data_IF_616987307758
#
_entry.id   IF_616987307758
#
_cell.length_a   1.000
_cell.length_b   1.000
_cell.length_c   1.000
_cell.angle_alpha   90.00
_cell.angle_beta   90.00
_cell.angle_gamma   90.00
#
_symmetry.space_group_name_H-M   'P 1'
#
loop_
_entity.id
_entity.type
_entity.pdbx_description
1 polymer ?
#
# COMPACT_ATOMS: atom_id res chain seq x y z
N UNK A 1 14.29 -7.26 -3.56
CA UNK A 1 13.86 -8.17 -2.63
C UNK A 1 13.24 -9.42 -3.71
N UNK A 2 13.53 -10.80 -3.42
CA UNK A 2 13.30 -11.90 -4.29
C UNK A 2 11.28 -11.94 -4.23
N UNK A 3 10.89 -12.68 -4.86
CA UNK A 3 9.66 -13.27 -4.47
C UNK A 3 9.56 -14.22 -3.28
N UNK A 4 10.89 -15.28 -3.16
CA UNK A 4 10.47 -15.96 -2.12
C UNK A 4 10.90 -15.21 -0.71
N UNK A 5 11.48 -14.06 -0.70
CA UNK A 5 11.44 -13.24 0.50
C UNK A 5 10.02 -12.47 0.82
N UNK A 6 9.34 -12.23 -0.02
CA UNK A 6 7.73 -11.99 0.02
C UNK A 6 6.73 -12.51 0.55
N UNK A 7 7.13 -14.26 0.69
CA UNK A 7 6.31 -15.01 0.79
C UNK A 7 5.77 -14.84 2.60
N UNK A 8 6.37 -14.44 3.06
CA UNK A 8 6.36 -13.99 4.62
C UNK A 8 5.25 -13.05 4.78
N UNK A 9 5.61 -12.08 4.14
CA UNK A 9 4.77 -10.91 4.87
C UNK A 9 3.70 -10.94 3.90
N UNK A 10 3.34 -11.60 2.66
CA UNK A 10 1.68 -11.78 1.84
C UNK A 10 0.90 -12.69 3.00
N UNK A 11 2.04 -14.05 3.65
CA UNK A 11 1.26 -14.86 4.45
C UNK A 11 0.52 -14.05 5.44
N UNK A 12 1.62 -13.10 6.25
CA UNK A 12 1.32 -12.21 7.32
C UNK A 12 -0.16 -11.46 6.85
N UNK A 13 -0.15 -10.56 6.07
CA UNK A 13 -1.22 -9.87 5.28
C UNK A 13 -2.46 -10.46 5.30
N UNK A 14 -2.39 -12.16 4.86
CA UNK A 14 -3.97 -13.22 4.34
C UNK A 14 -4.24 -13.28 5.95
N UNK A 15 -3.21 -13.30 6.96
CA UNK A 15 -3.89 -13.68 8.28
C UNK A 15 -4.30 -12.43 9.08
N UNK A 16 -4.14 -11.60 8.88
CA UNK A 16 -4.54 -9.99 9.57
C UNK A 16 -5.69 -9.51 8.59
N UNK A 17 -6.22 -9.72 7.36
CA UNK A 17 -7.35 -10.18 6.31
C UNK A 17 -8.55 -11.02 6.95
N UNK A 18 -7.95 -11.85 6.97
CA UNK A 18 -8.98 -12.92 7.84
C UNK A 18 -9.59 -12.42 9.21
N UNK A 19 -8.72 -11.95 10.00
CA UNK A 19 -9.08 -11.70 11.15
C UNK A 19 -9.69 -10.68 11.09
N UNK A 20 -9.57 -9.49 10.32
CA UNK A 20 -10.79 -7.92 9.92
C UNK A 20 -11.61 -8.76 9.11
N UNK A 21 -11.90 -9.91 8.13
CA UNK A 21 -13.31 -10.11 7.70
C UNK A 21 -14.07 -10.67 8.48
N UNK A 22 -13.04 -11.53 8.66
CA UNK A 22 -14.44 -12.85 9.56
C UNK A 22 -14.73 -12.45 11.23
N UNK A 23 -13.51 -11.74 11.74
CA UNK A 23 -13.62 -11.97 13.23
C UNK A 23 -13.94 -10.31 13.60
N UNK A 24 -13.47 -9.37 12.92
CA UNK A 24 -14.00 -7.55 13.16
C UNK A 24 -14.89 -7.18 12.28
N UNK A 25 -15.26 -7.78 11.21
CA UNK A 25 -16.30 -7.11 10.15
C UNK A 25 -16.15 -6.28 9.41
N UNK A 26 -14.58 -5.44 9.50
CA UNK A 26 -13.82 -4.72 8.88
C UNK A 26 -13.36 -4.64 7.46
N UNK A 27 -13.55 -3.49 6.67
CA UNK A 27 -12.79 -3.74 5.39
C UNK A 27 -11.79 -2.61 5.34
N UNK A 28 -10.60 -2.72 5.17
CA UNK A 28 -9.34 -1.85 5.17
C UNK A 28 -9.43 -0.38 4.20
N UNK A 29 -9.86 -1.21 2.82
CA UNK A 29 -10.24 -0.23 1.95
C UNK A 29 -9.24 0.72 1.16
N UNK A 30 -8.36 1.09 2.58
CA UNK A 30 -7.18 1.39 1.45
C UNK A 30 -5.40 0.89 1.66
N UNK A 31 -5.25 -0.72 1.47
CA UNK A 31 -4.24 -1.14 1.91
C UNK A 31 -3.35 -0.76 0.54
N UNK A 32 -1.89 -0.22 0.31
CA UNK A 32 -1.24 0.33 0.13
C UNK A 32 0.47 0.19 0.69
N UNK A 33 1.62 0.26 -0.05
CA UNK A 33 3.00 0.40 0.54
C UNK A 33 2.78 1.79 1.50
N UNK A 34 2.46 2.45 1.67
CA UNK A 34 2.27 3.95 2.98
C UNK A 34 1.67 3.58 3.92
N UNK A 35 0.90 2.68 3.78
CA UNK A 35 0.25 1.91 4.92
C UNK A 35 0.34 0.58 6.05
N UNK A 36 1.97 0.64 5.34
CA UNK A 36 2.64 -1.06 5.55
C UNK A 36 3.49 -0.28 6.54
N UNK A 37 3.92 -0.04 8.35
CA UNK A 37 4.86 -0.27 9.10
C UNK A 37 6.02 -1.26 8.98
N UNK A 38 6.98 -0.67 8.66
CA UNK A 38 8.70 -1.67 8.69
C UNK A 38 8.66 -1.76 10.54
N UNK A 39 9.19 -2.70 10.77
CA UNK A 39 9.55 -3.17 12.17
C UNK A 39 10.80 -1.87 12.39
N UNK A 40 10.77 -1.59 13.91
CA UNK A 40 11.91 -0.17 14.04
C UNK A 40 12.87 -1.64 13.65
N UNK A 41 14.25 -1.37 14.05
CA UNK A 41 15.04 -1.20 14.17
C UNK A 41 15.90 -1.72 15.75
N UNK A 42 16.79 -2.27 16.23
CA UNK A 42 17.49 -2.88 17.14
C UNK A 42 17.59 -1.70 17.97
N UNK A 43 17.72 -1.32 19.14
CA UNK A 43 17.96 -0.11 19.70
C UNK A 43 19.78 0.16 19.38
N UNK A 44 20.40 -0.95 19.36
CA UNK A 44 21.68 -0.62 18.39
C UNK A 44 22.40 -0.03 17.42
N UNK A 45 21.33 -0.20 16.51
CA UNK A 45 21.00 0.41 15.50
C UNK A 45 20.28 2.35 15.78
N UNK A 46 19.58 1.86 16.61
CA UNK A 46 19.38 3.49 17.02
C UNK A 46 20.46 4.43 17.46
N UNK A 47 20.85 4.17 18.27
CA UNK A 47 21.90 4.42 18.91
C UNK A 47 23.57 4.28 18.07
N UNK A 48 24.16 3.56 16.98
CA UNK A 48 24.63 3.80 16.09
C UNK A 48 24.25 4.84 15.00
N UNK A 49 22.82 5.22 14.81
CA UNK A 49 22.42 6.24 13.68
C UNK A 49 22.57 7.65 14.34
N UNK A 50 22.01 7.59 15.97
CA UNK A 50 22.41 8.89 16.55
C UNK A 50 23.61 9.32 16.54
N UNK A 51 24.88 8.32 17.45
CA UNK A 51 26.46 8.99 17.44
C UNK A 51 26.99 8.84 15.67
N UNK A 52 26.23 8.49 14.76
CA UNK A 52 26.67 9.00 13.33
C UNK A 52 26.37 10.75 13.47
N UNK A 53 24.86 10.60 13.59
CA UNK A 53 24.56 12.04 13.34
C UNK A 53 25.44 12.97 13.98
N UNK A 54 25.90 12.95 15.33
CA UNK A 54 26.45 13.40 16.60
C UNK A 54 28.29 13.90 15.32
N UNK A 55 28.47 12.34 14.99
CA UNK A 55 30.04 12.71 14.50
C UNK A 55 30.17 13.58 13.36
N UNK A 56 29.12 13.13 12.23
CA UNK A 56 29.10 13.78 11.53
C UNK A 56 27.54 14.39 10.89
N UNK A 57 27.26 15.46 10.93
CA UNK A 57 25.77 16.16 10.91
C UNK A 57 25.13 16.28 9.34
N UNK A 58 23.82 15.42 9.25
CA UNK A 58 23.29 15.03 8.02
C UNK A 58 23.39 16.63 7.55
N UNK A 59 23.83 16.61 5.78
CA UNK A 59 23.58 17.98 4.87
C UNK A 59 21.81 18.75 5.26
N UNK A 60 21.77 19.74 5.91
CA UNK A 60 21.19 20.50 6.05
C UNK A 60 21.05 21.97 5.65
N UNK A 61 19.86 22.61 5.73
CA UNK A 61 19.93 23.89 5.35
C UNK A 61 19.39 24.90 6.80
N UNK A 62 19.75 25.22 7.12
CA UNK A 62 19.48 26.42 8.63
C UNK A 62 18.79 28.15 7.92
N UNK A 63 17.40 28.02 8.06
CA UNK A 63 17.00 29.18 8.12
C UNK A 63 16.45 29.99 9.55
N UNK A 64 15.99 31.14 9.15
CA UNK A 64 15.88 31.96 10.52
C UNK A 64 14.99 31.21 11.58
N UNK A 65 13.88 30.58 10.82
CA UNK A 65 12.55 30.07 11.68
C UNK A 65 12.87 28.66 11.59
N UNK A 66 13.64 27.90 10.98
CA UNK A 66 13.58 26.63 10.80
C UNK A 66 15.00 25.73 10.02
N UNK A 67 15.77 24.81 10.63
CA UNK A 67 16.18 24.12 9.93
C UNK A 67 15.90 22.80 8.76
N UNK A 68 16.06 22.40 8.11
CA UNK A 68 15.32 21.65 7.03
C UNK A 68 16.89 20.51 7.10
N UNK A 69 16.56 19.40 7.23
CA UNK A 69 17.56 18.71 7.15
C UNK A 69 17.26 17.49 5.78
N UNK A 70 18.49 17.16 5.64
CA UNK A 70 17.95 15.57 4.11
C UNK A 70 17.29 14.86 4.22
N UNK A 71 16.74 14.00 4.22
CA UNK A 71 16.05 12.64 5.04
C UNK A 71 17.13 11.91 4.34
N UNK A 72 17.00 10.84 5.70
CA UNK A 72 18.29 10.18 5.75
C UNK A 72 17.30 8.63 5.38
N UNK A 73 18.05 7.81 4.73
CA UNK A 73 17.26 6.37 4.92
C UNK A 73 17.47 5.63 5.90
N UNK A 74 16.35 5.06 6.85
CA UNK A 74 17.10 4.64 8.06
C UNK A 74 16.75 2.87 7.67
N UNK A 75 17.63 1.77 8.21
CA UNK A 75 17.18 0.81 7.61
C UNK A 75 15.76 0.64 8.87
N UNK A 76 15.30 -0.64 8.35
CA UNK A 76 14.22 -1.14 8.87
C UNK A 76 14.83 -2.16 9.73
N UNK A 77 13.77 -2.60 10.91
CA UNK A 77 14.41 -3.67 11.75
C UNK A 77 13.84 -5.15 11.05
N UNK A 78 14.30 -5.94 11.79
CA UNK A 78 14.07 -7.49 11.41
C UNK A 78 12.45 -7.59 11.88
N UNK A 79 11.72 -8.33 11.10
CA UNK A 79 10.28 -9.16 11.11
C UNK A 79 9.62 -8.57 10.18
N UNK A 80 8.38 -8.80 9.84
CA UNK A 80 7.17 -8.40 8.98
C UNK A 80 6.84 -6.88 8.93
N UNK A 81 6.14 -6.49 8.20
CA UNK A 81 5.61 -4.96 7.92
C UNK A 81 4.36 -5.12 8.63
N UNK A 82 3.67 -4.24 9.58
CA UNK A 82 2.39 -4.31 10.27
C UNK A 82 1.31 -3.43 9.32
N UNK A 83 0.46 -3.73 9.73
CA UNK A 83 -0.84 -3.43 8.48
C UNK A 83 -1.22 -2.30 9.17
N UNK A 84 -1.42 -1.07 9.17
CA UNK A 84 -1.81 0.37 9.81
C UNK A 84 -2.71 1.28 8.92
N UNK A 85 -3.22 2.35 9.55
CA UNK A 85 -4.14 3.33 8.89
C UNK A 85 -5.45 2.84 8.22
N UNK A 86 -6.43 2.42 9.66
CA UNK A 86 -7.93 2.34 9.31
C UNK A 86 -8.71 3.50 9.15
N UNK A 87 -8.14 4.67 8.83
CA UNK A 87 -8.85 5.78 9.08
C UNK A 87 -10.13 6.01 7.44
N UNK A 88 -9.41 5.06 6.76
CA UNK A 88 -10.52 4.60 5.55
C UNK A 88 -11.41 3.47 5.45
N UNK A 89 -11.86 2.69 6.93
CA UNK A 89 -11.91 1.20 6.73
C UNK A 89 -13.37 2.00 7.03
N UNK A 90 -14.18 0.49 6.65
CA UNK A 90 -15.76 0.44 6.78
C UNK A 90 -16.07 -0.91 7.36
N UNK A 91 -17.19 -0.83 8.05
CA UNK A 91 -17.45 -1.78 8.62
C UNK A 91 -18.57 -3.10 7.51
N UNK A 92 -18.55 -4.04 7.70
CA UNK A 92 -19.57 -5.13 6.61
C UNK A 92 -20.80 -5.52 7.34
N UNK A 93 -21.55 -4.67 8.01
CA UNK A 93 -22.74 -4.77 8.39
C UNK A 93 -23.87 -4.21 7.38
N UNK A 94 -23.21 -3.42 6.52
CA UNK A 94 -24.22 -3.04 5.42
C UNK A 94 -23.51 -3.63 3.29
N UNK A 95 -24.59 -2.91 2.70
CA UNK A 95 -23.77 -3.19 1.70
C UNK A 95 -23.15 -1.73 1.47
N UNK A 96 -22.38 -1.76 0.56
CA UNK A 96 -20.95 -0.44 -0.06
C UNK A 96 -20.72 -0.20 -1.58
N UNK A 97 -21.23 1.23 -2.20
CA UNK A 97 -21.09 1.55 -3.24
C UNK A 97 -19.90 2.89 -3.18
N UNK A 98 -19.52 3.08 -2.24
CA UNK A 98 -18.64 4.33 -1.97
C UNK A 98 -17.20 4.24 -2.63
N UNK A 99 -17.15 5.31 -3.16
CA UNK A 99 -15.27 5.25 -3.72
C UNK A 99 -13.99 5.27 -2.82
N UNK A 100 -13.67 4.06 -2.71
CA UNK A 100 -12.71 4.03 -1.72
C UNK A 100 -11.01 3.84 -2.94
N UNK A 101 -10.19 3.00 -1.70
CA UNK A 101 -8.90 2.96 -2.60
C UNK A 101 -8.21 3.75 -3.28
N UNK A 102 -6.99 3.99 -3.08
CA UNK A 102 -6.00 4.95 -3.95
C UNK A 102 -6.09 4.72 -5.37
N UNK A 103 -5.96 5.68 -6.11
CA UNK A 103 -6.32 5.29 -7.95
C UNK A 103 -5.64 4.21 -8.29
N UNK A 104 -3.94 4.21 -8.17
CA UNK A 104 -3.29 2.68 -8.66
C UNK A 104 -4.02 1.87 -8.19
N UNK A 105 -4.81 1.57 -7.26
CA UNK A 105 -4.49 -0.14 -6.36
C UNK A 105 -6.17 -0.26 -6.60
N UNK A 106 -7.17 0.75 -6.92
CA UNK A 106 -8.54 0.51 -6.79
C UNK A 106 -8.92 -0.66 -8.08
N UNK A 107 -9.84 -1.62 -7.27
CA UNK A 107 -10.18 -2.64 -7.83
C UNK A 107 -11.36 -2.17 -8.88
N UNK A 108 -11.61 -3.30 -9.83
CA UNK A 108 -12.35 -3.12 -11.06
C UNK A 108 -13.90 -3.18 -10.82
N UNK A 109 -14.42 -3.53 -9.65
CA UNK A 109 -15.99 -3.44 -8.92
C UNK A 109 -15.93 -2.08 -8.40
N UNK A 110 -14.64 -0.78 -7.63
CA UNK A 110 -15.29 0.03 -7.22
C UNK A 110 -14.48 0.95 -8.28
N UNK A 111 -14.36 0.74 -9.45
CA UNK A 111 -14.05 1.83 -10.81
C UNK A 111 -15.31 1.98 -11.32
N UNK A 112 -16.30 0.72 -11.39
CA UNK A 112 -17.34 0.31 -12.22
C UNK A 112 -18.59 0.66 -11.51
N UNK A 113 -17.99 1.56 -10.06
CA UNK A 113 -19.23 1.78 -9.18
C UNK A 113 -19.89 0.42 -8.78
N UNK A 114 -20.14 -0.39 -8.75
CA UNK A 114 -20.65 -1.87 -8.70
C UNK A 114 -20.79 -1.65 -6.71
N UNK A 115 -21.46 -2.68 -6.20
CA UNK A 115 -21.06 -3.09 -4.96
C UNK A 115 -19.63 -3.70 -4.99
N UNK A 116 -19.15 -3.46 -3.68
CA UNK A 116 -17.73 -4.30 -3.34
C UNK A 116 -18.08 -4.63 -1.84
N UNK A 117 -17.12 -5.93 -2.05
CA UNK A 117 -17.32 -6.74 -0.62
C UNK A 117 -15.78 -6.70 -0.19
N UNK A 118 -15.22 -7.27 0.76
CA UNK A 118 -14.09 -8.05 1.68
C UNK A 118 -13.21 -8.53 0.61
N UNK A 119 -13.50 -8.49 -1.27
CA UNK A 119 -12.19 -8.74 -1.98
C UNK A 119 -11.52 -7.57 -2.30
N UNK A 120 -12.35 -6.18 -2.04
CA UNK A 120 -10.97 -5.63 -2.68
C UNK A 120 -9.92 -5.27 -2.01
N UNK A 121 -9.75 -5.27 -0.79
CA UNK A 121 -8.35 -5.67 -0.01
C UNK A 121 -7.67 -6.86 -0.25
N UNK A 122 -8.30 -7.96 -0.64
CA UNK A 122 -7.37 -8.75 -1.69
C UNK A 122 -7.43 -8.70 -2.95
N UNK A 123 -7.93 -7.75 -3.50
CA UNK A 123 -6.89 -7.15 -4.86
C UNK A 123 -5.94 -6.14 -4.65
N UNK A 124 -6.36 -5.52 -3.36
CA UNK A 124 -4.77 -4.58 -2.51
C UNK A 124 -3.63 -5.34 -2.40
N UNK A 125 -3.67 -6.53 -1.79
CA UNK A 125 -2.81 -7.40 -1.69
C UNK A 125 -2.14 -8.05 -2.99
N UNK A 126 -2.77 -8.24 -4.12
CA UNK A 126 -2.06 -8.43 -5.27
C UNK A 126 -0.84 -7.67 -5.90
N UNK A 127 -2.20 -6.15 -5.34
CA UNK A 127 -1.25 -5.01 -6.12
C UNK A 127 0.24 -4.27 -5.32
N UNK A 128 0.29 -4.13 -4.07
CA UNK A 128 1.22 -4.38 -2.78
C UNK A 128 2.03 -5.62 -3.24
N UNK A 129 2.05 -6.68 -3.51
CA UNK A 129 2.83 -7.59 -3.93
C UNK A 129 3.41 -7.94 -5.16
N UNK A 130 2.65 -7.00 -6.32
CA UNK A 130 3.09 -6.55 -7.37
C UNK A 130 4.84 -5.79 -7.24
N UNK A 131 3.73 -4.15 -6.52
CA UNK A 131 4.84 -3.49 -6.45
C UNK A 131 6.06 -3.01 -5.28
N UNK A 132 6.31 -4.61 -4.36
CA UNK A 132 6.95 -4.94 -3.80
C UNK A 132 9.01 -5.50 -4.65
N UNK A 133 8.37 -6.32 -5.75
CA UNK A 133 9.09 -7.59 -6.55
C UNK A 133 9.35 -6.38 -7.99
N UNK A 134 8.64 -5.48 -8.35
CA UNK A 134 8.93 -4.26 -9.56
C UNK A 134 8.94 -3.04 -9.33
N UNK A 135 9.94 -2.61 -9.97
CA UNK A 135 10.28 -1.12 -10.05
C UNK A 135 8.95 -0.52 -10.93
N UNK A 136 8.50 -1.17 -11.85
CA UNK A 136 7.44 -0.40 -12.35
C UNK A 136 5.89 -1.36 -11.89
N UNK A 137 5.01 0.19 -11.93
CA UNK A 137 3.39 -0.71 -11.36
C UNK A 137 2.79 -1.17 -12.58
N UNK A 138 2.41 -2.46 -11.80
CA UNK A 138 1.35 -3.16 -12.68
C UNK A 138 0.37 -2.51 -13.71
N UNK A 139 -0.37 -1.42 -12.84
CA UNK A 139 -1.46 -0.38 -13.49
C UNK A 139 -0.59 0.57 -13.50
N UNK A 140 -0.19 1.73 -14.77
CA UNK A 140 -0.61 3.01 -14.45
C UNK A 140 -1.66 4.16 -14.58
N UNK A 141 -2.63 4.16 -15.42
CA UNK A 141 -3.79 4.63 -15.73
C UNK A 141 -3.84 5.62 -15.91
N UNK A 142 -2.77 6.29 -16.84
CA UNK A 142 -2.65 7.23 -17.37
C UNK A 142 -3.14 7.66 -18.72
N UNK A 143 -3.48 9.51 -18.73
CA UNK A 143 -3.96 9.50 -19.92
C UNK A 143 -2.51 9.99 -20.92
N UNK A 144 -2.88 10.23 -22.05
CA UNK A 144 -1.67 11.22 -23.11
C UNK A 144 -1.34 12.35 -22.39
N UNK A 145 -2.10 13.06 -21.28
CA UNK A 145 -1.56 14.16 -20.65
C UNK A 145 -1.27 13.92 -19.30
N UNK A 146 -0.69 12.41 -18.93
CA UNK A 146 -0.22 11.59 -17.60
C UNK A 146 -1.07 11.99 -16.43
N UNK A 147 -2.35 12.16 -16.85
CA UNK A 147 -3.75 12.34 -15.89
C UNK A 147 -4.12 11.31 -15.15
N UNK A 148 -4.47 10.21 -14.00
CA UNK A 148 -4.81 9.08 -14.31
C UNK A 148 -6.69 9.25 -14.58
N UNK A 149 -7.13 8.36 -15.46
CA UNK A 149 -8.00 7.79 -16.06
C UNK A 149 -8.94 6.14 -15.66
N UNK A 150 -9.83 6.71 -15.00
CA UNK A 150 -10.89 5.22 -15.17
C UNK A 150 -10.69 4.44 -15.88
N UNK A 151 -11.13 5.37 -17.66
CA UNK A 151 -11.32 4.39 -18.51
C UNK A 151 -9.87 3.50 -19.20
N UNK A 152 -8.94 4.35 -18.79
CA UNK A 152 -7.29 4.13 -18.90
C UNK A 152 -7.11 2.52 -17.98
N UNK A 153 -7.04 2.95 -16.85
CA UNK A 153 -7.52 2.11 -15.73
C UNK A 153 -7.95 0.30 -15.98
N UNK A 154 -9.44 0.66 -16.73
CA UNK A 154 -10.00 -0.42 -16.87
C UNK A 154 -9.58 -1.00 -18.25
N UNK A 155 -8.84 -0.27 -19.34
CA UNK A 155 -8.58 -0.86 -20.46
C UNK A 155 -7.02 -1.74 -20.27
N UNK A 156 -6.46 -0.96 -19.09
CA UNK A 156 -5.09 -2.07 -18.65
C UNK A 156 -5.43 -3.09 -18.22
N UNK A 157 -6.62 -3.32 -16.96
CA UNK A 157 -6.94 -4.32 -16.48
C UNK A 157 -7.61 -5.54 -17.47
N UNK A 158 -8.08 -5.03 -18.56
CA UNK A 158 -8.46 -6.16 -19.69
C UNK A 158 -7.59 -6.59 -20.37
N UNK A 159 -6.95 -5.38 -20.74
CA UNK A 159 -5.25 -6.21 -21.55
C UNK A 159 -4.19 -6.89 -20.53
N UNK A 160 -4.44 -6.78 -18.99
CA UNK A 160 -3.73 -7.54 -18.24
C UNK A 160 -4.64 -9.26 -17.94
N UNK A 161 -6.24 -9.08 -17.85
CA UNK A 161 -6.71 -10.23 -17.37
C UNK A 161 -7.98 -10.50 -18.00
N UNK A 162 -8.11 -10.00 -18.83
CA UNK A 162 -9.40 -10.14 -20.06
C UNK A 162 -10.38 -9.67 -19.67
N UNK A 163 -11.58 -9.58 -20.81
CA UNK A 163 -12.97 -8.89 -20.30
C UNK A 163 -13.34 -9.28 -19.44
N UNK A 164 -14.29 -8.67 -18.60
CA UNK A 164 -15.16 -8.95 -17.65
C UNK A 164 -16.14 -9.55 -17.54
N UNK A 165 -16.71 -10.51 -16.74
CA UNK A 165 -17.41 -11.59 -17.19
C UNK A 165 -18.53 -10.81 -17.40
N UNK A 166 -19.66 -11.50 -18.55
CA UNK A 166 -20.91 -10.37 -18.50
C UNK A 166 -21.69 -10.81 -17.65
N UNK A 167 -21.84 -11.29 -16.62
CA UNK A 167 -22.86 -11.25 -15.54
C UNK A 167 -21.85 -10.28 -14.56
N UNK A 168 -20.81 -9.24 -14.62
CA UNK A 168 -19.95 -8.42 -13.90
C UNK A 168 -21.17 -7.01 -13.71
#
# INVERSE_FOLDING_TARGET
MTLEDLKPCIRQFLVVLDFLHWVARVFHTDIQLNNLLLPTPQTNALVDFEDKEVQTQSPRKVLKERTIYTSSRFPPGDGLPLLSDFGESRFGDKEHHEDIMPNPYRAPKVILRSSWDYKVDIWNVAMVAWDIVSPDRLINSKNQNSIFNDRSHLAELVALIGSPPPEF
#
